data_IF_733559965297
#
_entry.id   IF_733559965297
#
_cell.length_a   1.000
_cell.length_b   1.000
_cell.length_c   1.000
_cell.angle_alpha   90.00
_cell.angle_beta   90.00
_cell.angle_gamma   90.00
#
_symmetry.space_group_name_H-M   'P 1'
#
loop_
_entity.id
_entity.type
_entity.pdbx_description
1 polymer ?
#
# COMPACT_ATOMS: atom_id res chain seq x y z
N UNK A 1 54.61 -25.32 12.10
CA UNK A 1 54.40 -23.74 11.68
C UNK A 1 52.87 -23.91 11.16
N UNK A 2 52.81 -23.03 12.44
CA UNK A 2 50.99 -22.55 12.52
C UNK A 2 50.23 -21.33 11.89
N UNK A 3 49.54 -22.28 10.67
CA UNK A 3 48.96 -21.61 9.75
C UNK A 3 47.38 -20.73 10.40
N UNK A 4 47.33 -19.27 11.03
CA UNK A 4 46.10 -19.32 11.29
C UNK A 4 45.13 -19.69 11.04
N UNK A 5 44.10 -20.22 11.65
CA UNK A 5 43.03 -20.46 10.69
C UNK A 5 41.97 -19.02 10.85
N UNK A 6 41.49 -18.22 9.73
CA UNK A 6 40.80 -17.13 9.49
C UNK A 6 39.44 -17.69 9.29
N UNK A 7 38.65 -18.33 10.52
CA UNK A 7 37.54 -18.85 10.73
C UNK A 7 36.83 -17.93 11.26
N UNK A 8 37.41 -16.43 11.17
CA UNK A 8 36.15 -15.35 11.51
C UNK A 8 35.72 -14.48 10.42
N UNK A 9 35.17 -15.47 9.25
CA UNK A 9 34.50 -14.85 8.33
C UNK A 9 32.92 -15.58 8.29
N UNK A 10 32.06 -14.20 9.14
CA UNK A 10 30.62 -14.24 9.48
C UNK A 10 29.73 -15.11 9.44
N UNK A 11 29.56 -15.81 10.65
CA UNK A 11 28.49 -16.27 11.50
C UNK A 11 27.91 -14.42 11.55
N UNK A 12 27.26 -14.30 10.33
CA UNK A 12 26.64 -13.23 10.41
C UNK A 12 24.62 -13.33 10.77
N UNK A 13 24.46 -12.97 12.60
CA UNK A 13 23.45 -13.63 12.77
C UNK A 13 22.05 -13.11 11.38
N UNK A 14 21.73 -14.21 10.80
CA UNK A 14 20.36 -13.83 10.39
C UNK A 14 19.06 -13.77 10.91
N UNK A 15 19.34 -12.59 11.89
CA UNK A 15 18.26 -12.03 12.73
C UNK A 15 17.62 -11.41 12.05
N UNK A 16 16.39 -11.58 12.81
CA UNK A 16 15.23 -10.73 12.48
C UNK A 16 15.24 -9.44 12.96
N UNK A 17 15.44 -8.49 12.37
CA UNK A 17 15.37 -7.05 12.05
C UNK A 17 14.36 -6.65 12.98
N UNK A 18 14.97 -6.09 13.80
CA UNK A 18 14.17 -5.45 15.21
C UNK A 18 13.26 -4.51 15.21
N UNK A 19 14.19 -3.52 14.83
CA UNK A 19 13.66 -2.07 14.25
C UNK A 19 12.13 -2.44 13.00
N UNK A 20 12.24 -3.24 12.44
CA UNK A 20 10.96 -3.49 11.47
C UNK A 20 10.19 -4.07 11.71
N UNK A 21 10.70 -4.66 12.98
CA UNK A 21 9.15 -5.74 14.09
C UNK A 21 8.72 -4.42 14.96
N UNK A 22 9.33 -3.24 15.24
CA UNK A 22 9.25 -2.37 16.44
C UNK A 22 8.16 -1.13 15.23
N UNK A 23 8.72 -0.86 14.03
CA UNK A 23 8.23 -0.20 13.06
C UNK A 23 6.76 -0.92 12.78
N UNK A 24 6.49 -2.32 12.55
CA UNK A 24 5.20 -2.79 12.48
C UNK A 24 4.21 -3.22 13.40
N UNK A 25 5.00 -2.71 14.56
CA UNK A 25 4.12 -2.39 16.09
C UNK A 25 3.39 -1.68 15.85
N UNK A 26 4.35 -0.33 16.23
CA UNK A 26 3.87 1.04 15.95
C UNK A 26 2.61 1.30 14.96
N UNK A 27 2.73 1.05 13.99
CA UNK A 27 1.48 1.29 12.34
C UNK A 27 0.66 0.18 13.42
N UNK A 28 0.62 -0.75 13.66
CA UNK A 28 -0.60 -1.38 14.08
C UNK A 28 -1.16 -1.07 15.00
N UNK A 29 -0.77 -0.47 16.01
CA UNK A 29 -0.83 0.41 17.40
C UNK A 29 -1.37 1.52 17.03
N UNK A 30 -0.98 2.54 15.75
CA UNK A 30 -1.37 3.60 14.75
C UNK A 30 -2.76 3.76 14.57
N UNK A 31 -3.05 2.30 13.76
CA UNK A 31 -3.91 2.45 12.83
C UNK A 31 -5.16 1.53 14.06
N UNK A 32 -4.82 1.02 15.16
CA UNK A 32 -5.87 0.89 15.93
C UNK A 32 -6.67 1.99 16.86
N UNK A 33 -5.46 2.85 17.21
CA UNK A 33 -6.02 3.66 17.70
C UNK A 33 -7.06 5.03 17.18
N UNK A 34 -7.41 4.82 16.55
CA UNK A 34 -8.36 5.27 15.77
C UNK A 34 -9.74 4.65 16.19
N UNK A 35 -10.19 3.80 16.38
CA UNK A 35 -11.07 2.97 16.80
C UNK A 35 -10.99 2.79 18.62
N UNK A 36 -10.07 3.67 18.71
CA UNK A 36 -10.36 4.24 20.52
C UNK A 36 -11.35 4.97 21.02
N UNK A 37 -11.68 5.48 20.10
CA UNK A 37 -12.78 6.73 20.06
C UNK A 37 -11.88 8.41 20.42
N UNK A 38 -10.94 8.74 19.63
CA UNK A 38 -10.09 9.84 19.55
C UNK A 38 -10.83 10.84 18.38
N UNK A 39 -12.18 10.41 17.86
CA UNK A 39 -13.11 11.23 17.09
C UNK A 39 -14.15 11.99 18.19
N UNK A 40 -14.09 11.42 19.65
CA UNK A 40 -15.12 11.91 20.43
C UNK A 40 -14.37 13.05 20.79
N UNK A 41 -12.99 13.91 20.72
CA UNK A 41 -12.31 14.37 21.41
C UNK A 41 -12.00 15.45 20.33
N UNK A 42 -12.89 15.67 19.10
CA UNK A 42 -12.42 16.56 18.32
C UNK A 42 -13.16 17.86 18.61
N UNK A 43 -14.33 17.81 19.26
CA UNK A 43 -14.93 19.33 19.94
C UNK A 43 -13.72 19.99 20.94
N UNK A 44 -13.03 18.87 21.11
CA UNK A 44 -12.40 19.47 22.65
C UNK A 44 -11.04 20.60 22.35
N UNK A 45 -11.32 21.89 22.72
CA UNK A 45 -10.63 23.33 22.74
C UNK A 45 -8.88 22.75 23.05
N UNK A 46 -8.74 21.71 23.73
CA UNK A 46 -6.91 21.44 24.38
C UNK A 46 -6.62 20.08 23.20
N UNK A 47 -7.72 19.24 23.12
CA UNK A 47 -6.79 17.88 22.14
C UNK A 47 -7.74 17.81 21.00
N UNK A 48 -8.20 18.84 20.47
CA UNK A 48 -9.41 18.42 18.85
C UNK A 48 -7.85 18.05 17.73
N UNK A 49 -7.32 19.64 17.80
CA UNK A 49 -5.82 19.08 17.28
C UNK A 49 -5.32 17.68 17.02
N UNK A 50 -5.11 17.01 17.92
CA UNK A 50 -4.31 15.78 18.06
C UNK A 50 -5.70 14.49 17.67
N UNK A 51 -6.78 14.80 17.85
CA UNK A 51 -8.27 14.26 17.56
C UNK A 51 -7.89 14.11 15.57
N UNK A 52 -8.03 15.62 15.01
CA UNK A 52 -7.90 15.53 14.10
C UNK A 52 -6.67 15.12 13.47
N UNK A 53 -5.63 14.38 13.76
CA UNK A 53 -4.51 13.89 13.26
C UNK A 53 -4.90 12.39 12.95
N UNK A 54 -5.89 11.92 13.58
CA UNK A 54 -6.63 10.17 13.10
C UNK A 54 -8.26 10.16 12.67
N UNK A 55 -8.29 11.45 11.90
CA UNK A 55 -8.94 11.62 10.79
C UNK A 55 -8.53 12.09 9.13
N UNK A 56 -9.18 11.58 8.56
CA UNK A 56 -8.83 11.52 6.65
C UNK A 56 -9.04 12.64 6.48
N UNK A 57 -8.21 13.35 5.34
CA UNK A 57 -8.52 14.26 4.66
C UNK A 57 -9.17 13.83 3.68
N UNK A 58 -10.38 15.19 3.61
CA UNK A 58 -11.23 14.60 2.57
C UNK A 58 -10.89 14.71 0.89
N UNK A 59 -9.76 15.59 0.83
CA UNK A 59 -9.33 15.80 -0.20
C UNK A 59 -7.89 16.47 -0.40
N UNK A 60 -7.74 17.87 0.22
CA UNK A 60 -6.71 18.27 -0.16
C UNK A 60 -6.34 18.36 1.65
N UNK A 61 -4.86 17.63 1.71
CA UNK A 61 -4.27 18.01 3.27
C UNK A 61 -3.28 16.67 3.39
N UNK A 62 -2.87 16.86 4.48
CA UNK A 62 -2.27 15.26 4.82
C UNK A 62 -2.53 14.99 6.39
N UNK A 63 -3.01 14.31 6.86
CA UNK A 63 -3.16 13.80 8.30
C UNK A 63 -1.95 12.93 8.73
N UNK A 64 -2.12 12.13 10.44
CA UNK A 64 -0.98 11.27 10.28
C UNK A 64 -1.97 10.37 10.44
N UNK A 65 -2.74 10.08 10.45
CA UNK A 65 -3.63 8.69 9.93
C UNK A 65 -3.77 8.59 8.09
N UNK A 66 -3.31 9.23 7.17
CA UNK A 66 -3.03 9.28 5.35
C UNK A 66 -1.44 8.77 5.32
N UNK A 67 -0.91 8.85 6.45
CA UNK A 67 0.37 8.00 6.43
C UNK A 67 0.54 6.04 6.94
N UNK A 68 0.19 6.30 7.01
CA UNK A 68 -0.37 4.40 7.73
C UNK A 68 -0.12 3.55 6.43
N UNK A 69 -0.52 3.90 5.32
CA UNK A 69 -0.85 3.10 4.16
C UNK A 69 0.17 3.08 3.84
N UNK A 70 1.34 4.73 3.64
CA UNK A 70 2.38 4.51 3.07
C UNK A 70 3.71 3.73 3.80
N UNK A 71 3.11 4.00 5.25
CA UNK A 71 4.04 3.59 6.18
C UNK A 71 3.73 1.83 5.45
N UNK A 72 3.02 1.16 5.72
CA UNK A 72 3.34 -0.14 5.40
C UNK A 72 3.55 -0.49 3.80
N UNK A 73 3.14 0.36 2.49
CA UNK A 73 4.40 -0.39 1.77
C UNK A 73 5.85 -0.12 2.05
N UNK A 74 6.00 0.95 2.62
CA UNK A 74 7.12 1.28 2.78
C UNK A 74 7.89 -0.08 3.45
N UNK A 75 7.15 -0.11 4.75
CA UNK A 75 7.71 -1.61 5.42
C UNK A 75 7.68 -2.93 4.71
N UNK A 76 6.75 -3.05 3.67
CA UNK A 76 6.85 -4.57 2.60
C UNK A 76 8.13 -4.24 1.46
N UNK A 77 8.27 -2.97 1.54
CA UNK A 77 9.54 -2.36 0.54
C UNK A 77 10.47 -2.64 1.28
N UNK A 78 10.75 -2.63 2.39
CA UNK A 78 12.31 -2.42 2.91
C UNK A 78 12.34 -4.24 3.30
N UNK A 79 11.29 -4.77 3.61
CA UNK A 79 11.41 -6.36 4.09
C UNK A 79 11.61 -7.43 3.06
N UNK A 80 10.95 -7.20 1.58
CA UNK A 80 11.17 -8.12 0.45
C UNK A 80 12.67 -8.37 0.14
N UNK A 81 13.37 -7.34 0.25
CA UNK A 81 14.90 -7.50 -0.72
C UNK A 81 15.48 -8.10 0.54
N UNK A 82 15.45 -8.14 1.98
CA UNK A 82 15.85 -8.81 2.95
C UNK A 82 15.45 -10.41 2.86
N UNK A 83 14.21 -10.58 3.02
CA UNK A 83 13.53 -12.06 2.89
C UNK A 83 14.58 -12.80 1.30
N UNK A 84 14.06 -11.84 0.46
CA UNK A 84 14.80 -12.55 -0.78
C UNK A 84 16.68 -12.81 -0.61
N UNK A 85 17.00 -11.89 -0.06
CA UNK A 85 18.69 -12.19 0.33
C UNK A 85 18.70 -13.39 1.11
N UNK A 86 18.03 -13.85 1.29
CA UNK A 86 17.82 -15.07 2.60
C UNK A 86 17.61 -16.36 1.91
N UNK A 87 16.75 -16.70 1.09
CA UNK A 87 16.16 -17.55 -0.13
C UNK A 87 17.02 -18.17 -0.81
N UNK A 88 17.28 -16.53 -1.14
CA UNK A 88 19.07 -16.98 -2.46
C UNK A 88 20.00 -17.45 -1.66
N UNK A 89 20.24 -17.13 -0.98
CA UNK A 89 21.56 -17.56 0.08
C UNK A 89 20.94 -19.11 0.80
N UNK A 90 19.57 -19.92 0.58
CA UNK A 90 19.42 -21.38 0.94
C UNK A 90 19.07 -21.95 -0.59
N UNK A 91 19.80 -21.29 -1.56
CA UNK A 91 19.64 -21.73 -3.15
C UNK A 91 18.17 -22.18 -3.37
N UNK A 92 17.06 -21.34 -2.83
CA UNK A 92 15.91 -21.59 -3.01
C UNK A 92 15.54 -21.28 -5.02
N UNK A 93 14.73 -21.84 -5.71
CA UNK A 93 14.64 -21.60 -7.06
C UNK A 93 13.53 -20.48 -7.23
N UNK A 94 13.97 -19.73 -8.52
CA UNK A 94 13.14 -18.65 -8.90
C UNK A 94 11.50 -19.11 -9.04
N UNK A 95 11.34 -19.87 -9.51
CA UNK A 95 9.75 -20.71 -10.09
C UNK A 95 8.91 -20.69 -8.50
N UNK A 96 10.13 -20.92 -7.35
CA UNK A 96 9.49 -21.36 -5.71
C UNK A 96 9.44 -19.96 -5.38
N UNK A 97 9.99 -18.83 -5.56
CA UNK A 97 9.73 -17.50 -4.85
C UNK A 97 8.90 -17.23 -5.30
N UNK A 98 8.77 -17.84 -6.74
CA UNK A 98 7.99 -16.10 -7.49
C UNK A 98 6.14 -16.83 -7.32
N UNK A 99 6.05 -18.50 -7.09
CA UNK A 99 4.62 -19.20 -6.56
C UNK A 99 4.62 -18.88 -5.00
N UNK A 100 5.30 -18.42 -4.22
CA UNK A 100 5.32 -18.15 -2.96
C UNK A 100 4.70 -16.36 -2.76
N UNK A 101 5.43 -15.66 -3.68
CA UNK A 101 4.87 -14.10 -4.11
C UNK A 101 3.45 -14.30 -4.30
N UNK A 102 2.95 -15.09 -5.61
CA UNK A 102 2.03 -15.18 -5.95
C UNK A 102 0.55 -16.04 -4.91
N UNK A 103 1.11 -16.96 -3.95
CA UNK A 103 0.53 -17.36 -2.96
C UNK A 103 -0.02 -16.15 -2.11
N UNK A 104 1.38 -15.27 -1.17
CA UNK A 104 0.84 -14.22 -0.46
C UNK A 104 0.09 -13.02 -1.09
N UNK A 105 -0.17 -12.87 -2.32
CA UNK A 105 -0.84 -11.62 -3.09
C UNK A 105 -1.81 -12.05 -3.49
N UNK A 106 -2.30 -13.49 -3.47
CA UNK A 106 -3.84 -13.89 -3.81
C UNK A 106 -4.35 -14.22 -2.37
N UNK A 107 -3.55 -14.33 -1.52
CA UNK A 107 -3.74 -14.61 -0.12
C UNK A 107 -4.28 -12.72 0.94
N UNK A 108 -3.58 -12.33 0.47
CA UNK A 108 -3.78 -10.52 0.77
C UNK A 108 -4.89 -10.37 0.15
N UNK A 109 -5.20 -10.07 -1.21
CA UNK A 109 -6.26 -9.96 -2.21
C UNK A 109 -7.78 -10.25 -1.41
N UNK A 110 -7.38 -11.67 -1.44
CA UNK A 110 -8.93 -12.75 -0.38
C UNK A 110 -9.10 -12.31 1.01
N UNK A 111 -8.18 -12.20 1.44
CA UNK A 111 -8.67 -11.13 2.72
C UNK A 111 -9.10 -9.75 2.83
N UNK A 112 -8.60 -9.07 1.90
CA UNK A 112 -8.96 -7.69 1.49
C UNK A 112 -10.35 -7.76 1.19
N UNK A 113 -10.81 -8.67 0.05
CA UNK A 113 -12.32 -8.66 -0.40
C UNK A 113 -13.03 -9.20 0.81
N UNK A 114 -12.55 -10.17 1.96
CA UNK A 114 -13.41 -10.79 2.73
C UNK A 114 -13.82 -9.47 3.87
N UNK A 115 -12.67 -9.04 3.84
CA UNK A 115 -12.69 -7.67 5.46
C UNK A 115 -13.36 -6.28 4.63
N UNK A 116 -13.22 -6.14 3.73
CA UNK A 116 -14.62 -5.52 3.23
C UNK A 116 -15.98 -5.91 2.85
N UNK A 117 -16.24 -6.93 2.18
CA UNK A 117 -17.55 -7.64 2.59
C UNK A 117 -18.07 -7.66 3.49
N UNK A 118 -17.57 -8.05 4.77
CA UNK A 118 -17.80 -8.01 6.26
C UNK A 118 -18.16 -6.83 6.48
N UNK A 119 -17.16 -5.82 6.52
CA UNK A 119 -17.59 -4.54 7.23
C UNK A 119 -18.71 -3.50 6.21
N UNK A 120 -19.19 -4.26 4.80
CA UNK A 120 -20.35 -3.69 4.13
C UNK A 120 -21.75 -4.33 4.17
N UNK A 121 -21.30 -5.96 4.77
CA UNK A 121 -22.42 -6.84 5.20
C UNK A 121 -23.05 -7.14 3.75
N UNK A 122 -22.00 -6.95 2.90
CA UNK A 122 -22.46 -7.46 1.50
C UNK A 122 -21.17 -7.75 0.59
N UNK A 123 -21.71 -8.81 -0.54
CA UNK A 123 -20.56 -9.50 -1.24
C UNK A 123 -19.48 -8.31 -2.24
N UNK A 124 -18.48 -7.65 -1.73
CA UNK A 124 -18.11 -6.16 -1.94
C UNK A 124 -16.93 -7.06 -2.57
N UNK A 125 -16.80 -6.47 -4.04
CA UNK A 125 -14.89 -6.69 -5.15
C UNK A 125 -14.49 -5.19 -4.97
N UNK A 126 -13.96 -4.71 -3.96
CA UNK A 126 -12.79 -3.29 -4.11
C UNK A 126 -11.19 -3.91 -4.41
N UNK A 127 -10.44 -3.15 -4.79
CA UNK A 127 -8.94 -3.47 -5.19
C UNK A 127 -8.55 -2.03 -5.02
N UNK A 128 -8.80 -0.99 -4.77
CA UNK A 128 -8.15 0.50 -3.87
C UNK A 128 -7.90 0.09 -2.51
N UNK A 129 -8.35 -1.05 -1.63
CA UNK A 129 -8.21 -1.03 -0.14
C UNK A 129 -6.96 -1.49 0.46
N UNK A 130 -5.87 -0.94 1.21
CA UNK A 130 -5.04 -1.41 1.30
C UNK A 130 -4.31 -2.40 1.63
N UNK A 131 -5.07 -3.12 1.26
CA UNK A 131 -4.67 -4.81 1.56
C UNK A 131 -4.44 -5.43 -0.11
N UNK A 132 -5.30 -4.76 -0.82
CA UNK A 132 -5.27 -5.43 -2.46
C UNK A 132 -4.04 -4.21 -2.97
N UNK A 133 -3.93 -3.13 -2.46
CA UNK A 133 -3.04 -2.11 -3.17
C UNK A 133 -1.33 -2.91 -2.48
N UNK A 134 -1.25 -3.35 -1.37
CA UNK A 134 0.06 -4.14 -1.00
C UNK A 134 0.66 -4.87 -1.97
N UNK A 135 -0.46 -5.94 -2.01
CA UNK A 135 -0.71 -7.47 -3.02
C UNK A 135 -0.78 -6.74 -4.40
N UNK A 136 -0.72 -5.95 -5.11
CA UNK A 136 -0.87 -5.79 -6.54
C UNK A 136 0.89 -4.74 -6.11
N UNK A 137 1.64 -4.14 -5.48
CA UNK A 137 2.60 -3.29 -5.07
C UNK A 137 4.25 -4.32 -5.12
N UNK A 138 3.67 -5.44 -4.33
CA UNK A 138 4.65 -6.45 -4.00
C UNK A 138 4.71 -7.34 -5.04
N UNK A 139 3.75 -7.94 -5.60
CA UNK A 139 4.17 -8.20 -7.20
C UNK A 139 4.18 -7.51 -8.29
N UNK A 140 4.52 -6.43 -8.45
CA UNK A 140 5.11 -5.73 -9.41
C UNK A 140 6.52 -5.80 -8.94
N UNK A 141 6.59 -5.35 -7.73
CA UNK A 141 8.24 -5.07 -6.96
C UNK A 141 9.25 -6.23 -6.97
N UNK A 142 8.47 -7.55 -6.81
CA UNK A 142 9.20 -8.66 -7.02
C UNK A 142 9.76 -9.01 -8.44
N UNK A 143 9.26 -8.46 -9.87
CA UNK A 143 9.57 -7.71 -10.56
C UNK A 143 10.92 -6.97 -11.08
N UNK A 144 10.86 -5.79 -10.36
CA UNK A 144 11.89 -4.76 -10.30
C UNK A 144 12.74 -5.16 -9.51
N UNK A 145 12.69 -5.80 -8.35
CA UNK A 145 14.16 -6.08 -7.80
C UNK A 145 15.04 -7.28 -8.32
N UNK A 146 14.57 -7.92 -9.58
CA UNK A 146 15.41 -8.80 -10.11
C UNK A 146 16.19 -7.99 -11.42
N UNK A 147 15.40 -6.55 -11.43
CA UNK A 147 16.56 -5.38 -12.55
C UNK A 147 17.64 -4.76 -11.09
N UNK A 148 18.63 -4.21 -12.16
CA UNK A 148 19.96 -3.88 -11.53
C UNK A 148 19.23 -2.58 -10.92
N UNK A 149 20.17 -2.30 -10.34
CA UNK A 149 20.47 -0.86 -9.74
C UNK A 149 19.68 0.22 -10.13
N UNK A 150 20.61 0.32 -11.56
CA UNK A 150 20.23 1.83 -12.61
C UNK A 150 18.53 0.71 -13.14
N UNK A 151 18.08 0.14 -13.22
CA UNK A 151 16.71 0.29 -13.98
C UNK A 151 15.86 0.44 -12.39
N UNK A 152 16.45 -0.43 -11.49
CA UNK A 152 15.18 0.12 -9.97
C UNK A 152 15.17 1.62 -9.63
N UNK A 153 16.73 2.28 -10.36
CA UNK A 153 16.40 3.95 -9.92
C UNK A 153 15.91 4.41 -11.36
N UNK A 154 15.80 3.89 -12.58
CA UNK A 154 15.32 4.44 -13.57
C UNK A 154 13.64 4.57 -13.41
N UNK A 155 12.89 2.91 -12.53
CA UNK A 155 12.04 3.25 -12.78
C UNK A 155 11.28 3.51 -11.49
N UNK A 156 12.30 4.39 -10.39
CA UNK A 156 11.45 5.06 -9.49
C UNK A 156 11.36 6.29 -10.07
N UNK A 157 12.56 6.51 -10.87
CA UNK A 157 12.12 8.75 -11.97
C UNK A 157 11.25 8.74 -12.74
N UNK A 158 10.76 7.54 -13.08
CA UNK A 158 9.90 7.36 -13.99
C UNK A 158 8.29 7.26 -13.25
N UNK A 159 8.40 6.28 -12.79
CA UNK A 159 7.31 6.81 -11.80
C UNK A 159 6.85 7.87 -11.00
N UNK A 160 7.72 8.41 -10.74
CA UNK A 160 7.58 10.12 -10.18
C UNK A 160 7.55 10.64 -10.87
N UNK A 161 7.61 11.05 -11.91
CA UNK A 161 7.51 11.84 -12.91
C UNK A 161 5.94 11.31 -14.10
N UNK A 162 6.42 10.05 -14.26
CA UNK A 162 4.81 10.34 -15.29
C UNK A 162 3.33 10.38 -14.30
N UNK A 163 3.30 10.14 -13.10
CA UNK A 163 2.42 10.43 -12.34
C UNK A 163 1.77 11.66 -12.67
N UNK A 164 2.76 12.74 -11.97
CA UNK A 164 2.21 14.07 -12.26
C UNK A 164 1.88 14.42 -13.73
N UNK A 165 2.88 14.11 -14.54
CA UNK A 165 3.11 14.62 -15.90
C UNK A 165 1.35 13.95 -16.39
N UNK A 166 1.15 12.49 -16.41
CA UNK A 166 -0.25 12.14 -17.13
C UNK A 166 -1.38 12.91 -16.50
N UNK A 167 -1.34 12.87 -15.00
CA UNK A 167 -2.54 13.78 -14.79
C UNK A 167 -2.67 15.47 -15.49
N UNK A 168 -1.12 16.10 -15.68
CA UNK A 168 -1.22 17.43 -16.50
C UNK A 168 -1.29 17.20 -17.70
N UNK A 169 -1.03 15.98 -18.51
CA UNK A 169 -1.34 16.05 -20.14
C UNK A 169 -2.90 16.13 -19.87
N UNK A 170 -3.55 15.52 -19.18
CA UNK A 170 -4.75 15.30 -19.09
C UNK A 170 -5.75 16.23 -18.90
N UNK A 171 -5.06 17.55 -17.84
CA UNK A 171 -5.75 18.81 -18.07
C UNK A 171 -6.85 18.93 -16.85
N UNK A 172 -7.49 17.67 -16.86
CA UNK A 172 -9.10 17.56 -15.87
C UNK A 172 -10.35 18.14 -16.42
N UNK A 173 -11.10 17.40 -16.23
CA UNK A 173 -12.45 17.89 -16.77
C UNK A 173 -13.22 19.45 -16.40
N UNK A 174 -12.58 19.51 -15.01
CA UNK A 174 -13.20 20.63 -14.22
C UNK A 174 -12.64 21.86 -14.28
N UNK A 175 -12.81 23.24 -13.79
CA UNK A 175 -11.63 24.42 -13.47
C UNK A 175 -11.13 24.11 -12.40
N UNK A 176 -10.76 23.35 -11.66
CA UNK A 176 -9.60 23.35 -10.34
C UNK A 176 -8.44 22.68 -10.92
N UNK A 177 -8.08 22.33 -12.15
CA UNK A 177 -7.39 22.17 -12.89
C UNK A 177 -6.88 20.28 -12.77
N UNK A 178 -5.40 19.96 -13.00
CA UNK A 178 -5.63 18.50 -13.16
C UNK A 178 -5.93 17.63 -11.79
N UNK A 179 -5.87 18.24 -10.67
CA UNK A 179 -6.03 17.34 -9.40
C UNK A 179 -7.07 17.89 -8.94
N UNK A 180 -7.92 18.54 -9.75
CA UNK A 180 -9.48 18.71 -8.87
C UNK A 180 -10.13 17.30 -8.55
N UNK A 181 -10.84 17.53 -7.53
CA UNK A 181 -12.00 16.67 -7.32
C UNK A 181 -12.87 15.81 -7.73
N UNK A 182 -12.76 14.94 -8.42
CA UNK A 182 -14.30 14.22 -8.93
C UNK A 182 -13.85 14.02 -10.76
N UNK A 183 -12.75 15.19 -10.92
CA UNK A 183 -12.51 15.62 -12.26
C UNK A 183 -11.32 15.65 -12.72
N UNK A 184 -10.58 14.41 -12.46
CA UNK A 184 -9.53 14.45 -12.81
C UNK A 184 -9.25 13.36 -13.30
N UNK A 185 -8.05 13.02 -14.13
CA UNK A 185 -7.76 11.54 -14.40
C UNK A 185 -8.01 10.01 -13.84
N UNK A 186 -7.87 10.36 -12.40
CA UNK A 186 -8.34 9.44 -11.78
C UNK A 186 -9.72 9.22 -11.46
N UNK A 187 -10.20 9.91 -11.64
CA UNK A 187 -11.84 9.63 -11.53
C UNK A 187 -12.70 9.17 -12.70
N UNK A 188 -12.15 9.68 -14.19
CA UNK A 188 -12.25 9.22 -15.36
C UNK A 188 -11.88 7.92 -15.48
N UNK A 189 -10.62 7.13 -15.19
CA UNK A 189 -10.59 6.21 -15.40
C UNK A 189 -11.19 5.12 -14.15
N UNK A 190 -11.71 5.83 -13.26
CA UNK A 190 -12.50 4.64 -12.19
C UNK A 190 -14.02 4.76 -12.66
N UNK A 191 -14.65 5.97 -13.35
CA UNK A 191 -15.30 5.91 -14.02
C UNK A 191 -15.41 4.71 -15.46
N UNK A 192 -14.58 4.46 -16.29
CA UNK A 192 -14.22 3.71 -16.87
C UNK A 192 -13.99 2.02 -16.37
N UNK A 193 -13.59 1.94 -15.45
CA UNK A 193 -13.34 1.12 -15.05
C UNK A 193 -14.46 -0.11 -14.23
N UNK A 194 -15.50 1.11 -13.81
CA UNK A 194 -16.49 0.65 -13.36
C UNK A 194 -17.97 0.80 -14.96
N UNK A 195 -17.62 1.10 -15.49
CA UNK A 195 -18.75 1.17 -16.85
C UNK A 195 -19.08 -0.23 -17.11
N UNK A 196 -18.20 -1.24 -17.33
CA UNK A 196 -18.33 -2.81 -17.93
C UNK A 196 -19.52 -3.03 -16.49
N UNK A 197 -19.07 -2.53 -14.65
CA UNK A 197 -20.14 -3.46 -14.10
C UNK A 197 -21.24 -2.94 -13.45
N UNK A 198 -21.84 -1.89 -14.14
CA UNK A 198 -22.66 -0.81 -13.71
C UNK A 198 -24.10 -1.82 -13.53
N UNK A 199 -24.53 -2.75 -14.22
CA UNK A 199 -25.18 -3.33 -13.94
C UNK A 199 -25.06 -4.51 -12.21
N UNK A 200 -23.99 -4.90 -12.01
CA UNK A 200 -23.35 -5.75 -11.06
C UNK A 200 -23.34 -4.56 -9.69
N UNK A 201 -23.02 -3.37 -10.70
CA UNK A 201 -23.41 -2.05 -9.19
C UNK A 201 -24.46 -2.15 -8.58
N UNK A 202 -25.36 -2.30 -9.33
CA UNK A 202 -26.77 -2.18 -8.85
C UNK A 202 -27.17 -3.25 -8.21
N UNK A 203 -26.69 -3.99 -8.04
CA UNK A 203 -26.49 -5.49 -7.43
C UNK A 203 -25.79 -5.37 -6.14
N UNK A 204 -25.27 -4.23 -5.86
CA UNK A 204 -24.14 -3.88 -4.64
C UNK A 204 -22.66 -4.53 -4.48
N UNK A 205 -22.42 -5.65 -5.40
CA UNK A 205 -21.66 -6.38 -6.01
C UNK A 205 -20.29 -5.60 -6.18
N UNK A 206 -20.22 -4.75 -6.77
CA UNK A 206 -19.50 -3.55 -6.75
C UNK A 206 -19.53 -1.97 -6.40
N UNK A 207 -19.28 -1.54 -4.80
CA UNK A 207 -20.18 -0.30 -4.54
C UNK A 207 -19.87 1.13 -6.07
N UNK A 208 -20.35 1.58 -5.92
CA UNK A 208 -20.59 2.31 -7.19
C UNK A 208 -19.43 3.73 -6.89
N UNK A 209 -18.91 4.04 -7.90
CA UNK A 209 -17.82 5.43 -7.57
C UNK A 209 -18.44 6.06 -7.30
N UNK A 210 -18.30 6.65 -5.79
CA UNK A 210 -18.89 8.16 -5.50
C UNK A 210 -18.06 8.83 -5.07
N UNK A 211 -16.76 9.55 -6.06
CA UNK A 211 -15.44 10.06 -5.83
C UNK A 211 -15.00 9.42 -4.37
N UNK A 212 -14.35 8.43 -4.42
CA UNK A 212 -13.26 7.52 -3.94
C UNK A 212 -13.20 7.65 -2.55
N UNK A 213 -13.57 8.77 -1.75
CA UNK A 213 -12.49 9.79 -0.26
C UNK A 213 -13.70 9.55 1.06
N UNK A 214 -15.12 9.69 0.62
CA UNK A 214 -16.08 9.84 1.98
C UNK A 214 -15.88 8.61 2.58
N UNK A 215 -15.05 7.29 2.59
CA UNK A 215 -15.28 5.88 3.30
C UNK A 215 -13.97 5.55 3.48
N UNK A 216 -13.22 6.17 3.39
CA UNK A 216 -11.65 5.74 4.09
C UNK A 216 -11.08 6.49 5.33
#
# INVERSE_FOLDING_TARGET
MNQPSNDARLSAPTGRLQSLDAYRGFIMLAMTSAGMGMGQLLDDPAWGWLAHQFEHEAWEGCTFWDLIQPAFMFMVGVSMPLAFAVRQARGESWTRQFLHVLKRCALLCVIGIVLDSVSQRVPTFQFIRVLQQIAIGYFLAFFVLHLGWRFQAAAIVVLLLAHPLIYMAYGGSGTGGPWERDHNLGSAIDALLHAPFAELTSLRIFPASTGGYVTL
#
